data_IF_862947355525
#
_entry.id   IF_862947355525
#
_cell.length_a   1.000
_cell.length_b   1.000
_cell.length_c   1.000
_cell.angle_alpha   90.00
_cell.angle_beta   90.00
_cell.angle_gamma   90.00
#
_symmetry.space_group_name_H-M   'P 1'
#
loop_
_entity.id
_entity.type
_entity.pdbx_description
1 polymer ?
#
# COMPACT_ATOMS: atom_id res chain seq x y z
N UNK A 1 42.97 -60.88 -14.27
CA UNK A 1 42.22 -59.71 -13.19
C UNK A 1 41.95 -58.68 -13.65
N UNK A 2 40.34 -58.68 -14.09
CA UNK A 2 39.74 -57.42 -14.67
C UNK A 2 38.05 -57.50 -13.91
N UNK A 3 37.97 -56.44 -13.54
CA UNK A 3 36.97 -56.31 -13.52
C UNK A 3 35.27 -56.51 -12.22
N UNK A 4 35.33 -55.74 -11.11
CA UNK A 4 34.12 -55.96 -10.22
C UNK A 4 33.67 -55.03 -9.44
N UNK A 5 34.20 -53.59 -10.48
CA UNK A 5 33.21 -52.49 -9.75
C UNK A 5 32.80 -51.64 -10.76
N UNK A 6 32.14 -52.43 -11.64
CA UNK A 6 31.39 -51.20 -12.16
C UNK A 6 29.11 -51.03 -11.67
N UNK A 7 28.92 -52.42 -10.96
CA UNK A 7 27.80 -52.23 -10.61
C UNK A 7 27.47 -51.06 -9.69
N UNK A 8 28.46 -50.70 -8.61
CA UNK A 8 28.63 -49.72 -7.81
C UNK A 8 28.61 -48.04 -8.10
N UNK A 9 28.91 -48.13 -8.98
CA UNK A 9 29.34 -46.70 -9.63
C UNK A 9 27.67 -46.35 -10.47
N UNK A 10 27.28 -47.30 -11.03
CA UNK A 10 26.29 -46.93 -11.54
C UNK A 10 24.95 -46.70 -10.29
N UNK A 11 24.78 -47.47 -9.38
CA UNK A 11 23.94 -46.96 -8.46
C UNK A 11 23.53 -45.78 -7.54
N UNK A 12 25.57 -45.65 -7.39
CA UNK A 12 25.61 -44.15 -6.75
C UNK A 12 25.10 -43.28 -7.65
N UNK A 13 25.71 -43.36 -8.71
CA UNK A 13 24.71 -42.11 -9.70
C UNK A 13 23.43 -42.12 -10.26
N UNK A 14 22.98 -43.48 -10.45
CA UNK A 14 21.40 -43.16 -10.08
C UNK A 14 20.77 -42.39 -8.79
N UNK A 15 21.27 -43.09 -7.29
CA UNK A 15 20.86 -42.25 -6.62
C UNK A 15 20.94 -40.54 -6.40
N UNK A 16 22.10 -40.24 -6.84
CA UNK A 16 22.21 -38.99 -7.03
C UNK A 16 21.25 -38.24 -7.64
N UNK A 17 21.33 -39.21 -8.96
CA UNK A 17 20.11 -38.52 -9.89
C UNK A 17 18.32 -38.10 -9.08
N UNK A 18 18.14 -39.55 -8.08
CA UNK A 18 16.90 -39.25 -7.47
C UNK A 18 16.99 -38.33 -6.12
N UNK A 19 17.83 -37.31 -6.25
CA UNK A 19 18.05 -36.49 -5.13
C UNK A 19 18.03 -35.05 -5.68
N UNK A 20 18.47 -35.36 -7.02
CA UNK A 20 18.15 -33.73 -7.28
C UNK A 20 17.12 -33.32 -8.34
N UNK A 21 15.94 -34.06 -8.74
CA UNK A 21 14.76 -34.28 -8.95
C UNK A 21 13.95 -33.35 -8.20
N UNK A 22 13.57 -33.41 -6.81
CA UNK A 22 13.00 -32.62 -5.96
C UNK A 22 13.05 -31.41 -5.19
N UNK A 23 13.48 -30.27 -5.72
CA UNK A 23 13.53 -28.95 -5.98
C UNK A 23 12.23 -28.53 -6.83
N UNK A 24 10.95 -29.16 -6.22
CA UNK A 24 10.30 -28.52 -6.41
C UNK A 24 10.06 -26.92 -5.63
N UNK A 25 9.94 -25.97 -6.44
CA UNK A 25 9.70 -24.04 -5.85
C UNK A 25 8.92 -24.51 -4.61
N UNK A 26 9.02 -24.58 -4.00
CA UNK A 26 7.55 -25.28 -2.89
C UNK A 26 7.02 -23.97 -3.06
N UNK A 27 5.55 -23.82 -3.23
CA UNK A 27 5.21 -22.50 -3.60
C UNK A 27 4.84 -21.55 -2.17
N UNK A 28 5.88 -20.12 -2.09
CA UNK A 28 5.90 -19.44 -0.70
C UNK A 28 4.41 -18.90 -0.77
N UNK A 29 3.22 -19.47 -0.56
CA UNK A 29 2.24 -19.26 -0.13
C UNK A 29 1.77 -18.67 0.98
N UNK A 30 1.41 -17.45 1.37
CA UNK A 30 1.22 -16.16 2.53
C UNK A 30 -0.22 -15.49 2.67
N UNK A 31 -0.42 -15.59 4.04
CA UNK A 31 -1.71 -15.02 3.99
C UNK A 31 -1.58 -13.06 5.60
N UNK A 32 -2.73 -12.93 5.12
CA UNK A 32 -2.75 -11.33 5.57
C UNK A 32 -4.27 -11.22 6.31
N UNK A 33 -4.06 -11.02 7.59
CA UNK A 33 -5.53 -10.06 8.19
C UNK A 33 -5.04 -9.47 8.47
N UNK A 34 -5.66 -7.97 7.91
CA UNK A 34 -5.54 -6.75 8.74
C UNK A 34 -6.59 -6.30 8.96
N UNK A 35 -6.94 -5.85 10.47
CA UNK A 35 -7.58 -5.17 11.25
C UNK A 35 -7.43 -3.60 10.89
N UNK A 36 -7.79 -2.91 10.18
CA UNK A 36 -8.03 -1.69 9.68
C UNK A 36 -9.33 -0.77 10.20
N UNK A 37 -9.14 0.32 9.95
CA UNK A 37 -9.46 1.54 10.83
C UNK A 37 -11.04 1.25 10.94
N UNK A 38 -11.41 0.99 9.33
CA UNK A 38 -13.60 0.68 9.19
C UNK A 38 -13.63 -0.45 8.39
N UNK A 39 -12.61 -1.58 8.41
CA UNK A 39 -12.72 -2.95 8.23
C UNK A 39 -11.45 -4.00 8.24
N UNK A 40 -11.81 -5.02 8.04
CA UNK A 40 -11.20 -6.03 7.93
C UNK A 40 -10.82 -6.32 6.71
N UNK A 41 -9.80 -6.82 6.46
CA UNK A 41 -9.11 -6.91 4.95
C UNK A 41 -8.10 -8.74 4.98
N UNK A 42 -8.62 -9.08 4.26
CA UNK A 42 -7.67 -10.55 4.30
C UNK A 42 -6.75 -10.62 2.49
N UNK A 43 -6.29 -10.70 2.60
CA UNK A 43 -4.79 -11.09 1.19
C UNK A 43 -4.17 -12.72 1.55
N UNK A 44 -4.38 -13.60 0.74
CA UNK A 44 -3.52 -14.63 0.40
C UNK A 44 -2.96 -13.88 -1.11
N UNK A 45 -1.47 -14.70 -0.95
CA UNK A 45 -0.69 -14.12 -2.58
C UNK A 45 0.49 -15.57 -2.23
N UNK A 46 0.55 -15.40 -3.49
CA UNK A 46 1.88 -16.24 -4.02
C UNK A 46 2.93 -15.69 -4.60
N UNK A 47 4.33 -15.99 -3.39
CA UNK A 47 4.92 -15.08 -3.91
C UNK A 47 6.46 -16.22 -4.44
N UNK A 48 6.51 -15.78 -5.94
CA UNK A 48 7.48 -16.79 -6.90
C UNK A 48 8.88 -15.76 -6.50
N UNK A 49 8.75 -14.74 -6.47
CA UNK A 49 10.61 -13.48 -5.54
C UNK A 49 10.30 -12.71 -5.40
N UNK A 50 10.43 -12.48 -3.65
CA UNK A 50 10.60 -11.22 -3.04
C UNK A 50 11.61 -10.35 -3.07
N UNK A 51 12.68 -10.85 -3.81
CA UNK A 51 13.72 -9.48 -4.36
C UNK A 51 13.12 -8.28 -5.48
N UNK A 52 12.53 -9.32 -6.54
CA UNK A 52 11.65 -8.80 -7.54
C UNK A 52 10.12 -7.95 -6.73
N UNK A 53 10.18 -8.38 -5.99
CA UNK A 53 8.33 -7.91 -5.76
C UNK A 53 7.16 -9.00 -6.98
N UNK A 54 8.19 -10.19 -7.05
CA UNK A 54 7.06 -10.96 -7.73
C UNK A 54 6.22 -11.88 -7.44
N UNK A 55 4.73 -11.30 -7.07
CA UNK A 55 4.09 -12.37 -6.45
C UNK A 55 2.86 -12.00 -7.27
N UNK A 56 1.64 -13.47 -6.94
CA UNK A 56 0.60 -13.32 -7.55
C UNK A 56 -0.55 -13.12 -6.27
N UNK A 57 -1.94 -12.15 -6.33
CA UNK A 57 -3.02 -12.01 -5.43
C UNK A 57 -3.37 -13.68 -5.53
N UNK A 58 -4.01 -14.53 -4.65
CA UNK A 58 -4.38 -15.67 -5.26
C UNK A 58 -6.03 -15.31 -5.11
N UNK A 59 -6.43 -14.58 -3.52
CA UNK A 59 -7.52 -14.10 -3.78
C UNK A 59 -7.33 -12.75 -2.41
N UNK A 60 -8.39 -11.81 -2.06
CA UNK A 60 -8.29 -10.78 -1.37
C UNK A 60 -10.04 -10.18 -1.45
N UNK A 61 -10.35 -9.64 0.08
CA UNK A 61 -11.68 -9.44 0.67
C UNK A 61 -11.52 -8.64 1.48
N UNK A 62 -12.76 -8.22 2.06
CA UNK A 62 -12.83 -7.27 2.47
C UNK A 62 -14.60 -7.01 3.28
N UNK A 63 -14.27 -7.04 4.58
CA UNK A 63 -15.72 -7.20 5.52
C UNK A 63 -15.52 -5.84 6.23
N UNK A 64 -16.58 -5.38 6.50
CA UNK A 64 -16.47 -3.80 6.85
C UNK A 64 -16.78 -3.92 8.20
N UNK A 65 -16.06 -3.31 9.12
CA UNK A 65 -16.82 -2.54 10.54
C UNK A 65 -15.88 -1.61 10.79
N UNK A 66 -17.04 -0.63 12.20
CA UNK A 66 -16.60 1.02 12.05
C UNK A 66 -15.39 1.03 13.52
N UNK A 67 -14.59 0.35 13.72
CA UNK A 67 -13.69 0.31 14.87
C UNK A 67 -13.07 1.82 15.02
N UNK A 68 -13.13 2.80 14.39
CA UNK A 68 -11.76 3.70 14.36
C UNK A 68 -13.31 4.80 14.89
N UNK A 69 -14.18 4.42 14.76
CA UNK A 69 -15.60 5.66 15.05
C UNK A 69 -15.62 5.25 16.46
N UNK A 70 -15.59 4.38 17.49
CA UNK A 70 -15.75 3.66 18.57
C UNK A 70 -14.23 4.55 18.90
N UNK A 71 -12.89 3.83 18.60
CA UNK A 71 -11.96 4.41 19.67
C UNK A 71 -11.68 5.88 19.41
N UNK A 72 -12.09 6.34 18.41
CA UNK A 72 -12.35 8.52 18.58
C UNK A 72 -13.18 8.88 19.33
N UNK A 73 -14.46 8.17 19.85
CA UNK A 73 -15.34 8.91 20.68
C UNK A 73 -14.85 8.01 21.92
N UNK A 74 -14.26 7.44 22.56
CA UNK A 74 -14.02 7.08 23.53
C UNK A 74 -12.99 6.29 24.05
N UNK A 75 -11.83 6.52 23.22
CA UNK A 75 -10.87 5.82 23.82
C UNK A 75 -10.39 3.96 23.99
N UNK A 76 -11.47 3.77 23.50
CA UNK A 76 -11.55 2.12 23.91
C UNK A 76 -12.28 1.67 22.54
N UNK A 77 -11.76 0.41 22.41
CA UNK A 77 -13.09 -0.65 21.73
C UNK A 77 -13.96 -1.35 22.71
N UNK A 78 -15.51 -1.09 22.22
CA UNK A 78 -16.49 -1.65 22.83
C UNK A 78 -16.46 -3.34 23.16
N UNK A 79 -17.05 -3.38 23.49
CA UNK A 79 -17.22 -5.16 24.13
C UNK A 79 -17.90 -5.65 22.77
N UNK A 80 -18.34 -5.42 22.26
CA UNK A 80 -18.96 -5.95 20.72
C UNK A 80 -18.00 -5.98 19.58
N UNK A 81 -17.17 -5.27 19.71
CA UNK A 81 -16.14 -4.92 18.56
C UNK A 81 -15.33 -5.85 18.87
N UNK A 82 -14.50 -5.90 20.12
CA UNK A 82 -14.20 -6.97 20.04
C UNK A 82 -14.20 -8.27 20.29
N UNK A 83 -15.24 -8.94 20.43
CA UNK A 83 -15.92 -9.40 19.97
C UNK A 83 -16.40 -10.24 18.92
N UNK A 84 -17.14 -9.47 18.00
CA UNK A 84 -16.91 -9.27 16.41
C UNK A 84 -15.25 -10.00 15.85
N UNK A 85 -14.60 -8.21 16.30
CA UNK A 85 -13.46 -9.04 15.79
C UNK A 85 -12.87 -9.85 15.78
N UNK A 86 -12.55 -10.51 17.09
CA UNK A 86 -12.23 -11.82 17.13
C UNK A 86 -12.77 -13.25 16.98
N UNK A 87 -14.03 -13.40 16.61
CA UNK A 87 -14.81 -13.91 15.73
C UNK A 87 -14.72 -14.17 14.01
N UNK A 88 -14.79 -13.07 13.60
CA UNK A 88 -14.45 -12.96 12.30
C UNK A 88 -13.15 -13.44 12.12
N UNK A 89 -12.07 -12.16 12.46
CA UNK A 89 -10.76 -12.81 12.50
C UNK A 89 -10.43 -14.92 12.58
N UNK A 90 -10.62 -15.27 13.23
CA UNK A 90 -10.70 -16.82 13.75
C UNK A 90 -11.21 -17.06 12.41
N UNK A 91 -12.70 -16.91 11.68
CA UNK A 91 -13.49 -17.61 10.72
C UNK A 91 -12.74 -17.24 9.74
N UNK A 92 -12.07 -16.15 9.52
CA UNK A 92 -11.19 -16.01 8.14
C UNK A 92 -9.59 -16.65 8.60
N UNK A 93 -9.10 -16.81 9.41
CA UNK A 93 -8.32 -18.06 9.77
C UNK A 93 -8.08 -19.40 9.01
N UNK A 94 -9.42 -19.84 9.97
CA UNK A 94 -9.87 -20.96 9.49
C UNK A 94 -10.16 -21.07 7.95
N UNK A 95 -10.77 -20.61 7.52
CA UNK A 95 -11.40 -20.20 5.79
C UNK A 95 -10.00 -20.41 5.30
N UNK A 96 -8.89 -19.48 5.29
CA UNK A 96 -7.75 -19.32 4.87
C UNK A 96 -6.79 -20.76 5.11
N UNK A 97 -6.88 -21.37 5.59
CA UNK A 97 -5.97 -22.90 6.25
C UNK A 97 -6.74 -23.43 5.52
N UNK A 98 -7.95 -24.05 5.42
CA UNK A 98 -8.89 -24.77 4.88
C UNK A 98 -8.63 -25.23 3.10
N UNK A 99 -8.68 -23.49 2.54
CA UNK A 99 -8.12 -23.30 1.07
C UNK A 99 -7.09 -23.54 0.54
N UNK A 100 -6.33 -23.26 1.49
CA UNK A 100 -4.55 -22.99 1.07
C UNK A 100 -3.79 -23.93 1.65
N UNK A 101 -4.53 -24.62 2.18
CA UNK A 101 -3.06 -25.86 2.94
C UNK A 101 -1.83 -24.66 3.76
N UNK A 102 -2.17 -23.63 4.31
CA UNK A 102 -1.19 -22.99 4.64
C UNK A 102 -0.27 -23.32 6.13
N UNK A 103 0.82 -22.96 6.19
CA UNK A 103 1.52 -23.23 7.03
C UNK A 103 1.69 -21.75 8.45
N UNK A 104 0.80 -21.98 9.63
CA UNK A 104 1.26 -21.03 10.70
C UNK A 104 1.96 -19.94 10.42
N UNK A 105 3.21 -20.26 10.08
CA UNK A 105 4.38 -19.41 10.23
C UNK A 105 4.05 -18.71 9.29
N UNK A 106 3.35 -18.69 7.76
CA UNK A 106 2.88 -18.04 6.76
C UNK A 106 1.89 -17.23 7.03
N UNK A 107 1.08 -16.80 8.12
CA UNK A 107 0.50 -16.11 8.08
C UNK A 107 0.01 -14.99 9.47
N UNK A 108 -0.24 -13.95 8.65
CA UNK A 108 -0.22 -12.70 9.87
C UNK A 108 -1.29 -12.31 10.07
N UNK A 109 -1.19 -11.55 11.14
CA UNK A 109 -2.29 -10.88 11.66
C UNK A 109 -2.28 -9.16 12.28
N UNK A 110 -2.60 -8.15 11.65
CA UNK A 110 -2.02 -6.86 12.16
C UNK A 110 -2.97 -5.99 12.07
N UNK A 111 -2.95 -5.40 13.28
CA UNK A 111 -3.83 -3.80 13.22
C UNK A 111 -3.42 -2.83 13.04
N UNK A 112 -4.12 -1.74 12.07
CA UNK A 112 -3.93 -0.79 11.84
C UNK A 112 -3.28 0.56 13.22
N UNK A 113 -2.39 1.36 12.83
CA UNK A 113 -1.73 2.02 13.97
C UNK A 113 -3.07 2.95 15.30
N UNK A 114 -4.25 3.12 14.29
CA UNK A 114 -5.22 3.63 15.07
C UNK A 114 -5.54 2.71 16.29
N UNK A 115 -5.40 1.39 16.24
CA UNK A 115 -5.54 0.41 17.69
C UNK A 115 -4.30 0.99 18.68
N UNK A 116 -3.23 1.53 18.63
CA UNK A 116 -2.24 1.48 19.55
C UNK A 116 -2.97 2.85 20.52
N UNK A 117 -3.61 3.79 20.16
CA UNK A 117 -4.54 4.68 20.62
C UNK A 117 -5.85 3.89 21.78
N UNK A 118 -6.28 2.36 21.50
CA UNK A 118 -6.94 1.94 22.30
C UNK A 118 -6.80 1.45 23.87
N UNK A 119 -7.01 2.03 24.76
CA UNK A 119 -6.11 1.96 26.18
C UNK A 119 -7.19 0.16 26.57
N UNK A 120 -7.74 -0.34 26.06
CA UNK A 120 -8.20 -2.00 25.71
C UNK A 120 -7.84 -2.83 24.89
N UNK A 121 -6.58 -2.46 24.23
CA UNK A 121 -5.97 -3.17 23.09
C UNK A 121 -6.12 -4.61 23.22
N UNK A 122 -5.08 -4.51 24.66
CA UNK A 122 -4.90 -6.23 24.70
C UNK A 122 -6.13 -6.95 25.32
N UNK A 123 -7.02 -6.53 25.84
CA UNK A 123 -8.44 -7.68 25.84
C UNK A 123 -8.67 -7.89 24.29
N UNK A 124 -8.60 -7.31 23.02
CA UNK A 124 -8.44 -7.87 21.75
C UNK A 124 -7.22 -8.74 21.73
N UNK A 125 -6.09 -8.21 21.69
CA UNK A 125 -4.81 -9.55 21.24
C UNK A 125 -5.17 -10.64 22.34
N UNK A 126 -5.35 -10.50 23.24
CA UNK A 126 -5.50 -11.54 24.49
C UNK A 126 -7.05 -12.75 23.75
N UNK A 127 -8.10 -12.33 23.66
CA UNK A 127 -9.40 -12.77 22.55
C UNK A 127 -8.58 -13.62 20.87
N UNK A 128 -7.72 -12.71 20.65
CA UNK A 128 -7.50 -13.35 19.41
C UNK A 128 -6.84 -14.79 19.66
N UNK A 129 -5.61 -14.47 20.69
CA UNK A 129 -4.63 -15.49 21.01
C UNK A 129 -5.44 -16.62 21.69
N UNK A 130 -6.28 -16.47 22.42
CA UNK A 130 -7.66 -17.42 22.64
C UNK A 130 -8.28 -18.48 21.36
N UNK A 131 -8.81 -17.33 20.74
CA UNK A 131 -9.67 -18.40 19.68
C UNK A 131 -8.95 -18.52 18.46
N UNK A 132 -7.55 -17.95 18.21
CA UNK A 132 -7.00 -18.47 16.79
C UNK A 132 -5.66 -19.01 17.14
N UNK A 133 -5.30 -19.09 17.95
CA UNK A 133 -3.64 -19.20 19.11
C UNK A 133 -2.97 -18.48 17.73
N UNK A 134 -3.25 -17.07 17.80
CA UNK A 134 -1.74 -16.31 16.82
C UNK A 134 -2.20 -15.07 17.58
N UNK A 135 -0.50 -14.69 17.26
CA UNK A 135 -0.86 -13.39 17.82
C UNK A 135 -1.07 -11.85 17.31
N UNK A 136 -1.74 -10.88 17.66
CA UNK A 136 -2.37 -9.56 16.84
C UNK A 136 -1.13 -8.62 17.20
N UNK A 137 -0.36 -8.10 15.88
CA UNK A 137 0.91 -7.25 16.01
C UNK A 137 0.20 -6.41 15.70
N UNK A 138 0.35 -4.59 16.12
CA UNK A 138 -0.11 -3.35 16.03
C UNK A 138 1.09 -2.95 14.90
N UNK A 139 0.74 -2.80 14.03
CA UNK A 139 1.84 -1.39 13.24
C UNK A 139 1.80 0.29 13.71
N UNK A 140 3.12 -0.13 14.03
CA UNK A 140 3.70 1.46 14.51
C UNK A 140 3.29 2.69 13.73
N UNK A 141 2.68 3.56 14.13
CA UNK A 141 2.42 4.42 13.11
C UNK A 141 4.00 5.19 13.01
N UNK A 142 5.01 5.20 13.22
CA UNK A 142 6.15 5.80 12.91
C UNK A 142 6.73 4.91 12.14
N UNK A 143 6.44 3.80 12.16
CA UNK A 143 7.17 2.96 11.36
C UNK A 143 6.05 1.94 9.96
N UNK A 144 4.91 3.25 10.08
CA UNK A 144 3.97 2.60 8.71
C UNK A 144 5.04 3.46 7.74
N UNK A 145 5.85 4.59 7.60
CA UNK A 145 5.90 4.90 6.21
C UNK A 145 6.96 3.75 5.84
N UNK A 146 8.19 3.46 6.91
CA UNK A 146 9.12 2.24 6.59
C UNK A 146 8.11 1.18 5.83
N UNK A 147 7.14 0.46 6.26
CA UNK A 147 6.49 -0.62 6.12
C UNK A 147 5.92 -0.35 4.97
N UNK A 148 5.57 0.71 4.17
CA UNK A 148 4.82 0.99 3.26
C UNK A 148 6.44 1.10 2.15
N UNK A 149 7.28 1.65 2.17
CA UNK A 149 8.83 1.66 1.73
C UNK A 149 8.77 0.32 1.00
N UNK A 150 9.02 -0.81 2.16
CA UNK A 150 9.52 -1.66 2.07
C UNK A 150 8.77 -2.61 1.16
N UNK A 151 7.33 -2.81 1.20
CA UNK A 151 6.31 -3.50 0.37
C UNK A 151 5.96 -2.72 -0.61
N UNK A 152 5.87 -1.96 -1.03
CA UNK A 152 5.88 -0.88 -2.23
C UNK A 152 6.85 -1.24 -3.16
N UNK A 153 8.10 -0.92 -2.55
CA UNK A 153 9.22 -0.83 -3.45
C UNK A 153 9.61 -2.31 -3.49
N UNK A 154 9.96 -2.71 -4.89
CA UNK A 154 11.11 -4.15 -4.73
C UNK A 154 12.24 -3.77 -4.00
N UNK A 155 12.79 -4.74 -3.60
CA UNK A 155 13.86 -5.03 -2.84
C UNK A 155 15.33 -4.27 -4.02
N UNK A 156 14.90 -4.94 -4.96
CA UNK A 156 16.34 -4.85 -5.84
C UNK A 156 16.27 -3.33 -6.43
N UNK A 157 15.50 -2.63 -5.83
CA UNK A 157 15.17 -0.91 -6.40
C UNK A 157 15.51 -0.02 -4.83
N UNK A 158 15.45 -0.30 -3.81
CA UNK A 158 15.86 0.13 -2.67
C UNK A 158 16.54 1.46 -2.84
N UNK A 159 17.76 1.05 -2.92
CA UNK A 159 18.79 2.29 -3.30
C UNK A 159 18.56 3.17 -4.45
N UNK A 160 17.88 3.29 -5.18
CA UNK A 160 18.07 4.16 -6.53
C UNK A 160 16.01 4.30 -6.41
N UNK A 161 15.55 4.21 -5.69
CA UNK A 161 13.98 4.48 -5.59
C UNK A 161 13.20 5.42 -4.37
N UNK A 162 12.49 6.07 -4.58
CA UNK A 162 11.67 6.46 -3.79
C UNK A 162 9.79 6.67 -3.67
N UNK A 163 9.35 6.71 -2.42
CA UNK A 163 7.49 6.62 -2.21
C UNK A 163 7.56 7.29 -1.93
N UNK A 164 5.68 7.82 -2.78
CA UNK A 164 4.70 8.76 -1.96
C UNK A 164 3.62 8.26 -2.08
N UNK A 165 3.34 7.98 -0.93
CA UNK A 165 1.33 7.63 -0.77
C UNK A 165 0.88 8.29 -0.68
N UNK A 166 0.25 9.02 -1.54
CA UNK A 166 -0.80 9.86 -1.38
C UNK A 166 -2.06 9.34 -0.83
N UNK A 167 -2.62 9.22 0.78
CA UNK A 167 -3.70 8.72 1.31
C UNK A 167 -4.97 9.64 1.38
N UNK A 168 -5.90 9.55 2.30
CA UNK A 168 -6.73 10.08 2.72
C UNK A 168 -6.38 11.40 3.14
N UNK A 169 -5.69 11.42 4.62
CA UNK A 169 -5.52 12.34 5.35
C UNK A 169 -3.74 13.23 5.69
N UNK A 170 -2.66 12.18 4.68
CA UNK A 170 -1.56 12.90 4.52
C UNK A 170 -1.26 12.18 3.40
N UNK A 171 0.18 12.96 2.99
CA UNK A 171 0.62 11.90 2.27
C UNK A 171 2.07 11.50 2.87
N UNK A 172 2.29 10.73 2.56
CA UNK A 172 3.54 9.72 3.60
C UNK A 172 4.23 8.95 2.81
N UNK A 173 5.29 8.32 2.83
CA UNK A 173 6.25 7.45 2.21
C UNK A 173 8.24 7.67 2.65
N UNK A 174 8.94 7.72 1.58
CA UNK A 174 10.20 7.58 1.89
C UNK A 174 11.09 6.70 0.94
N UNK A 175 12.27 6.73 1.18
CA UNK A 175 13.46 6.59 0.45
C UNK A 175 14.47 6.07 1.37
N UNK A 176 15.07 4.96 0.83
CA UNK A 176 16.41 4.22 1.96
C UNK A 176 17.55 4.88 1.46
N UNK A 177 18.32 5.30 2.30
CA UNK A 177 19.67 5.95 1.69
C UNK A 177 20.97 5.36 2.53
N UNK A 178 22.21 5.79 1.75
CA UNK A 178 23.07 4.58 1.93
C UNK A 178 24.45 5.60 2.85
N UNK A 179 24.50 5.10 3.81
CA UNK A 179 25.61 6.03 4.56
C UNK A 179 26.44 5.76 4.50
N UNK A 180 27.85 6.68 4.92
CA UNK A 180 28.93 6.11 4.79
C UNK A 180 29.07 4.70 5.78
N UNK A 181 30.21 3.82 5.26
CA UNK A 181 30.03 2.52 5.45
C UNK A 181 28.92 1.27 5.23
N UNK A 182 28.32 1.30 4.39
CA UNK A 182 27.61 0.96 3.77
C UNK A 182 25.81 0.69 4.70
N UNK A 183 26.12 0.96 5.50
CA UNK A 183 24.75 0.82 6.38
C UNK A 183 23.39 1.93 5.69
N UNK A 184 22.48 1.41 5.91
CA UNK A 184 20.98 1.59 5.29
C UNK A 184 19.93 2.45 6.24
N UNK A 185 19.83 3.49 6.04
CA UNK A 185 18.82 4.19 6.73
C UNK A 185 17.58 4.56 5.74
N UNK A 186 16.30 4.32 6.49
CA UNK A 186 15.30 4.95 6.23
C UNK A 186 15.07 6.16 6.57
N UNK A 187 14.66 7.38 5.39
CA UNK A 187 14.16 8.67 5.59
C UNK A 187 12.67 8.86 5.22
N UNK A 188 11.81 9.11 5.86
CA UNK A 188 10.75 9.45 5.87
C UNK A 188 10.68 10.56 4.79
N UNK A 189 9.62 10.46 4.49
CA UNK A 189 8.79 11.94 3.54
C UNK A 189 7.17 12.12 3.92
N UNK A 190 6.77 13.14 4.12
CA UNK A 190 5.49 13.35 4.76
C UNK A 190 5.13 14.85 4.78
N UNK A 191 3.80 15.17 4.50
CA UNK A 191 3.26 15.71 4.19
C UNK A 191 2.05 16.07 4.76
N UNK A 192 1.93 16.83 5.71
CA UNK A 192 0.12 17.05 5.85
C UNK A 192 -1.28 16.88 5.16
N UNK A 193 -0.91 17.36 4.16
CA UNK A 193 -1.95 16.92 3.57
C UNK A 193 -1.93 15.47 2.40
N UNK A 194 -3.53 15.33 2.43
CA UNK A 194 -3.88 14.45 1.44
C UNK A 194 -5.38 14.53 1.11
N UNK A 195 -6.23 13.55 0.34
CA UNK A 195 -6.96 13.73 -0.64
C UNK A 195 -8.04 14.86 0.32
N UNK A 196 -8.69 14.25 1.38
CA UNK A 196 -9.55 14.56 2.64
C UNK A 196 -9.02 15.99 2.77
N UNK A 197 -8.16 15.65 3.70
CA UNK A 197 -7.72 16.88 4.37
C UNK A 197 -7.33 18.28 3.78
N UNK A 198 -6.89 18.22 1.96
CA UNK A 198 -6.90 19.42 1.31
C UNK A 198 -7.87 19.28 1.09
N UNK A 199 -9.25 18.86 0.92
CA UNK A 199 -10.75 18.97 0.45
C UNK A 199 -11.06 20.27 1.36
N UNK A 200 -11.31 19.51 3.08
CA UNK A 200 -11.66 20.38 3.88
C UNK A 200 -10.47 21.79 4.18
N UNK A 201 -9.63 22.02 3.73
CA UNK A 201 -8.15 22.97 4.04
C UNK A 201 -8.89 24.29 2.52
N UNK A 202 -9.01 23.69 1.80
CA UNK A 202 -9.58 24.58 0.41
C UNK A 202 -11.21 24.55 1.07
N UNK A 203 -12.15 24.07 1.21
CA UNK A 203 -13.51 24.08 1.66
C UNK A 203 -13.50 25.60 2.83
N UNK A 204 -12.30 25.47 3.72
CA UNK A 204 -11.81 26.08 4.75
C UNK A 204 -11.56 27.73 3.90
N UNK A 205 -11.10 28.42 3.38
CA UNK A 205 -11.11 29.28 2.43
C UNK A 205 -12.33 29.78 2.19
N UNK A 206 -13.00 29.37 1.68
CA UNK A 206 -14.56 29.92 1.28
C UNK A 206 -15.08 30.98 2.01
N UNK A 207 -15.48 32.24 2.09
CA UNK A 207 -15.54 32.53 2.70
C UNK A 207 -17.20 32.48 2.98
N UNK A 208 -18.19 32.42 2.47
CA UNK A 208 -19.42 32.00 2.71
C UNK A 208 -19.55 30.16 2.59
N UNK A 209 -19.64 30.00 3.48
CA UNK A 209 -19.24 28.11 3.87
C UNK A 209 -20.65 27.60 3.04
N UNK A 210 -21.50 28.42 3.05
CA UNK A 210 -23.02 28.02 2.24
C UNK A 210 -22.77 27.11 0.82
N UNK A 211 -21.90 27.72 0.59
CA UNK A 211 -21.21 27.44 -1.12
C UNK A 211 -19.52 26.98 -1.48
N UNK A 212 -19.80 26.29 0.00
CA UNK A 212 -18.12 25.66 -0.05
C UNK A 212 -18.16 23.81 -1.09
N UNK A 213 -19.53 23.93 -1.01
CA UNK A 213 -19.84 22.66 -2.12
C UNK A 213 -20.30 23.01 -3.30
N UNK A 214 -20.43 24.19 -3.98
CA UNK A 214 -20.24 24.74 -5.09
C UNK A 214 -18.94 24.75 -6.13
N UNK A 215 -19.25 23.55 -7.07
CA UNK A 215 -18.35 23.17 -7.60
C UNK A 215 -17.07 24.20 -8.77
N UNK A 216 -18.04 25.52 -9.17
CA UNK A 216 -17.19 26.53 -9.62
C UNK A 216 -16.58 27.41 -8.17
N UNK A 217 -16.97 27.44 -7.07
CA UNK A 217 -16.54 28.45 -6.03
C UNK A 217 -14.92 27.27 -5.40
N UNK A 218 -15.74 25.77 -5.89
CA UNK A 218 -14.39 24.76 -4.96
C UNK A 218 -13.28 24.90 -5.80
N UNK A 219 -13.25 25.09 -7.51
CA UNK A 219 -12.65 25.44 -8.60
C UNK A 219 -12.19 26.18 -8.28
N UNK A 220 -11.97 27.56 -8.25
CA UNK A 220 -11.43 28.74 -7.89
C UNK A 220 -10.68 28.30 -6.66
N UNK A 221 -11.30 28.67 -5.64
CA UNK A 221 -10.05 27.97 -4.00
C UNK A 221 -9.00 27.16 -4.49
N UNK A 222 -9.74 26.03 -4.86
CA UNK A 222 -8.75 25.04 -5.48
C UNK A 222 -7.65 25.66 -6.15
N UNK A 223 -7.26 26.04 -6.73
CA UNK A 223 -6.75 26.65 -7.63
C UNK A 223 -5.60 27.88 -6.65
N UNK A 224 -6.40 29.02 -6.19
CA UNK A 224 -5.93 29.73 -5.10
C UNK A 224 -5.12 29.40 -4.14
N UNK A 225 -5.32 27.59 -4.00
CA UNK A 225 -4.63 27.32 -2.80
C UNK A 225 -3.63 26.23 -3.29
N UNK A 226 -3.28 26.17 -4.51
CA UNK A 226 -2.44 25.53 -4.90
C UNK A 226 -0.38 26.12 -5.08
N UNK A 227 -0.47 27.29 -4.81
CA UNK A 227 0.82 27.77 -4.61
C UNK A 227 1.43 27.39 -3.04
N UNK A 228 0.38 27.33 -2.37
CA UNK A 228 0.97 27.23 -1.11
C UNK A 228 0.47 25.77 -0.69
N UNK A 229 0.35 24.54 -1.81
CA UNK A 229 0.64 22.93 -1.84
C UNK A 229 1.95 22.90 -2.29
N UNK A 230 2.00 23.48 -3.86
CA UNK A 230 3.73 23.59 -4.05
C UNK A 230 4.97 23.83 -3.68
N UNK A 231 4.58 25.11 -2.58
CA UNK A 231 5.86 25.71 -1.72
C UNK A 231 5.68 24.80 -0.47
N UNK A 232 5.05 23.55 -0.07
CA UNK A 232 5.09 22.91 1.07
C UNK A 232 6.01 21.83 0.65
N UNK A 233 5.15 21.39 -0.98
CA UNK A 233 6.38 20.11 -1.17
C UNK A 233 7.59 20.58 -1.94
N UNK A 234 7.98 21.51 -2.08
CA UNK A 234 9.20 21.92 -2.77
C UNK A 234 9.85 22.13 -1.65
N UNK A 235 9.56 22.46 -0.49
CA UNK A 235 10.31 22.39 1.16
C UNK A 235 10.91 21.32 1.11
N UNK A 236 9.74 20.32 0.91
CA UNK A 236 9.99 18.45 1.02
C UNK A 236 11.41 18.29 0.23
N UNK A 237 10.91 18.27 -0.46
CA UNK A 237 11.83 18.21 -1.82
C UNK A 237 13.67 18.64 -1.33
N UNK A 238 13.65 19.68 -1.61
CA UNK A 238 14.49 20.73 -0.78
C UNK A 238 15.72 20.37 0.24
N UNK A 239 14.27 19.59 1.22
CA UNK A 239 14.95 19.18 2.29
C UNK A 239 15.85 17.81 2.45
N UNK A 240 15.40 17.04 1.00
CA UNK A 240 15.87 15.54 0.93
C UNK A 240 16.70 16.03 -0.69
N UNK A 241 17.88 16.15 -0.54
CA UNK A 241 18.53 16.11 -1.82
C UNK A 241 18.85 15.25 -2.73
N UNK A 242 18.90 13.80 -1.74
CA UNK A 242 19.01 12.31 -2.39
C UNK A 242 18.01 11.93 -3.58
N UNK A 243 17.16 12.13 -2.97
CA UNK A 243 15.80 12.42 -4.24
C UNK A 243 16.39 12.57 -5.55
N UNK A 244 17.27 13.74 -6.07
CA UNK A 244 17.61 14.42 -7.51
C UNK A 244 17.85 12.68 -8.08
N UNK A 245 19.06 11.80 -7.50
CA UNK A 245 20.08 11.01 -7.12
C UNK A 245 18.92 9.41 -8.08
N UNK A 246 17.68 9.80 -7.39
CA UNK A 246 16.80 8.22 -7.45
C UNK A 246 15.88 8.30 -9.12
N UNK A 247 16.31 7.06 -9.70
CA UNK A 247 15.81 6.89 -11.00
C UNK A 247 14.20 6.50 -10.85
N UNK A 248 13.73 6.03 -10.00
CA UNK A 248 12.70 5.44 -9.95
C UNK A 248 11.17 5.90 -8.41
N UNK A 249 10.40 6.71 -9.14
CA UNK A 249 9.73 7.08 -8.22
C UNK A 249 8.22 6.34 -8.34
N UNK A 250 7.71 5.56 -7.05
CA UNK A 250 6.58 4.53 -6.42
C UNK A 250 5.80 5.48 -5.93
N UNK A 251 4.49 4.99 -6.67
CA UNK A 251 3.00 5.61 -6.35
C UNK A 251 2.41 4.93 -5.92
N UNK A 252 1.52 4.99 -4.34
CA UNK A 252 0.36 4.71 -4.16
C UNK A 252 -0.13 5.29 -3.49
N UNK A 253 -1.60 4.90 -2.47
CA UNK A 253 -2.59 5.48 -2.07
C UNK A 253 -3.47 5.75 -3.01
N UNK A 254 -4.43 6.27 -2.50
CA UNK A 254 -6.16 6.51 -3.24
C UNK A 254 -5.65 7.23 -4.26
N UNK A 255 -5.37 8.80 -4.09
CA UNK A 255 -5.23 9.68 -4.76
C UNK A 255 -5.02 8.84 -6.52
N UNK A 256 -4.01 8.28 -6.51
CA UNK A 256 -3.10 7.08 -7.43
C UNK A 256 -4.08 6.36 -8.20
N UNK A 257 -4.75 5.09 -7.12
CA UNK A 257 -5.46 4.58 -7.59
C UNK A 257 -6.85 5.18 -8.24
N UNK A 258 -7.52 6.35 -7.54
CA UNK A 258 -8.75 7.16 -8.41
C UNK A 258 -8.25 7.08 -9.65
N UNK A 259 -6.91 7.90 -10.00
CA UNK A 259 -6.24 8.36 -11.14
C UNK A 259 -6.70 7.33 -12.06
N UNK A 260 -5.67 6.22 -11.77
CA UNK A 260 -5.15 5.35 -12.75
C UNK A 260 -6.44 4.38 -13.17
N UNK A 261 -7.37 3.90 -11.99
CA UNK A 261 -8.75 3.75 -12.52
C UNK A 261 -10.00 4.32 -13.41
N UNK A 262 -9.67 5.72 -13.20
CA UNK A 262 -10.90 6.50 -14.07
C UNK A 262 -9.91 7.04 -15.62
N UNK A 263 -8.80 6.84 -15.57
CA UNK A 263 -7.42 7.75 -16.25
C UNK A 263 -7.39 6.69 -17.68
N UNK A 264 -6.84 5.54 -17.18
CA UNK A 264 -6.39 4.36 -18.07
C UNK A 264 -7.84 3.57 -18.17
N UNK A 265 -8.70 3.29 -17.51
CA UNK A 265 -9.78 2.51 -17.43
C UNK A 265 -9.70 1.00 -18.20
N UNK A 266 -8.41 0.39 -17.75
CA UNK A 266 -8.09 -0.81 -18.48
C UNK A 266 -7.33 -1.56 -17.33
N UNK A 267 -8.36 -3.10 -17.64
CA UNK A 267 -7.78 -3.85 -16.77
C UNK A 267 -6.25 -4.42 -17.21
N UNK A 268 -4.72 -3.91 -16.14
CA UNK A 268 -3.56 -3.96 -16.64
C UNK A 268 -3.63 -5.34 -15.29
N UNK A 269 -2.32 -6.04 -16.08
CA UNK A 269 -1.92 -7.25 -15.25
C UNK A 269 -0.87 -7.04 -14.39
N UNK A 270 -0.38 -6.10 -14.93
CA UNK A 270 1.30 -5.45 -14.01
C UNK A 270 1.39 -5.09 -12.82
N UNK A 271 2.01 -5.37 -12.06
CA UNK A 271 1.83 -4.88 -10.41
C UNK A 271 1.96 -3.74 -10.72
N UNK A 272 3.00 -2.95 -11.43
CA UNK A 272 3.44 -1.84 -11.37
C UNK A 272 2.97 -1.04 -13.09
N UNK A 273 2.05 -0.24 -12.74
CA UNK A 273 1.70 1.06 -13.94
C UNK A 273 2.35 1.97 -14.09
N UNK A 274 3.02 1.73 -15.16
CA UNK A 274 3.89 3.29 -15.64
C UNK A 274 2.74 4.68 -15.69
N UNK A 275 2.89 5.82 -15.72
CA UNK A 275 2.43 6.76 -15.77
C UNK A 275 3.22 7.93 -16.20
N UNK A 276 2.70 9.29 -16.63
CA UNK A 276 3.45 10.61 -17.02
C UNK A 276 2.66 11.79 -16.27
N UNK A 277 3.55 12.43 -15.92
CA UNK A 277 3.12 13.97 -15.52
C UNK A 277 1.60 14.30 -16.78
N UNK A 278 2.05 14.51 -18.13
CA UNK A 278 0.77 15.01 -19.36
C UNK A 278 -0.36 13.80 -19.01
N UNK A 279 -0.37 12.81 -18.45
CA UNK A 279 -1.71 12.23 -17.73
C UNK A 279 -1.87 12.43 -17.23
N UNK A 280 -1.60 12.79 -16.15
CA UNK A 280 -2.01 13.55 -14.92
C UNK A 280 -2.92 14.77 -14.86
N UNK A 281 -2.11 15.86 -15.94
CA UNK A 281 -2.53 16.48 -16.34
C UNK A 281 -3.54 16.80 -17.13
N UNK A 282 -3.55 15.64 -18.21
CA UNK A 282 -4.68 15.75 -19.02
C UNK A 282 -5.97 15.26 -18.07
N UNK A 283 -5.74 14.59 -16.83
CA UNK A 283 -7.10 13.96 -16.22
C UNK A 283 -7.67 14.86 -15.32
N UNK A 284 -6.86 15.99 -14.54
CA UNK A 284 -7.40 17.41 -14.22
C UNK A 284 -8.25 18.36 -15.34
N UNK A 285 -8.18 17.96 -16.37
CA UNK A 285 -8.81 18.93 -17.40
C UNK A 285 -10.28 18.02 -17.48
N UNK A 286 -9.75 16.79 -17.65
CA UNK A 286 -11.33 16.38 -17.52
C UNK A 286 -11.98 16.23 -16.74
N UNK A 287 -11.43 15.99 -14.75
CA UNK A 287 -12.01 16.74 -13.90
C UNK A 287 -13.17 17.55 -13.56
N UNK A 288 -12.30 18.76 -14.58
CA UNK A 288 -12.49 19.94 -13.87
C UNK A 288 -14.13 20.45 -15.04
N UNK A 289 -13.75 19.95 -16.35
CA UNK A 289 -14.39 20.44 -17.28
C UNK A 289 -15.82 19.04 -17.75
N UNK A 290 -15.29 18.11 -17.86
CA UNK A 290 -16.09 16.19 -18.00
C UNK A 290 -16.14 15.29 -17.64
N UNK A 291 -16.19 16.09 -16.46
CA UNK A 291 -16.70 15.02 -15.24
C UNK A 291 -17.72 13.80 -15.71
N UNK A 292 -18.37 14.44 -16.10
CA UNK A 292 -19.71 13.52 -16.61
C UNK A 292 -19.30 11.75 -17.29
N UNK A 293 -17.91 12.31 -17.93
CA UNK A 293 -17.16 11.18 -18.58
C UNK A 293 -16.95 9.89 -17.30
N UNK A 294 -16.78 10.23 -16.37
CA UNK A 294 -16.23 8.91 -15.10
C UNK A 294 -17.74 8.93 -14.46
N UNK A 295 -18.68 9.44 -14.23
CA UNK A 295 -19.69 9.61 -14.07
C UNK A 295 -20.88 8.36 -15.30
N UNK A 296 -20.54 8.25 -16.45
CA UNK A 296 -21.01 7.45 -17.21
C UNK A 296 -19.66 6.05 -17.41
N UNK A 297 -18.70 6.21 -17.06
CA UNK A 297 -17.41 5.03 -16.78
C UNK A 297 -18.12 4.26 -15.87
N UNK A 298 -18.21 4.79 -14.57
CA UNK A 298 -18.95 4.01 -13.62
C UNK A 298 -20.55 3.34 -13.38
N UNK A 299 -21.07 3.34 -14.60
CA UNK A 299 -22.51 2.49 -15.00
C UNK A 299 -22.07 1.09 -15.52
N UNK A 300 -20.98 0.87 -16.19
CA UNK A 300 -20.35 -0.07 -16.60
C UNK A 300 -19.04 -0.87 -15.91
N UNK A 301 -18.19 0.29 -15.29
CA UNK A 301 -17.29 -0.45 -15.04
C UNK A 301 -17.17 -0.13 -12.96
N UNK A 302 -16.85 -1.97 -12.52
CA UNK A 302 -16.99 -1.58 -11.00
C UNK A 302 -15.92 -0.96 -10.30
N UNK A 303 -14.67 -0.94 -10.88
CA UNK A 303 -14.13 -0.62 -9.80
C UNK A 303 -14.19 1.35 -10.29
N UNK A 304 -14.13 1.91 -11.31
CA UNK A 304 -14.96 2.92 -11.37
C UNK A 304 -16.10 3.48 -10.60
N UNK A 305 -16.98 2.68 -10.33
CA UNK A 305 -17.99 2.98 -9.63
C UNK A 305 -17.42 2.68 -7.91
N UNK A 306 -16.77 1.85 -7.46
CA UNK A 306 -16.15 1.86 -6.27
C UNK A 306 -15.34 3.29 -5.61
N UNK A 307 -14.43 3.87 -6.93
CA UNK A 307 -14.01 5.41 -7.08
C UNK A 307 -14.93 6.46 -6.56
N UNK A 308 -15.98 6.15 -7.32
CA UNK A 308 -17.15 7.80 -7.08
C UNK A 308 -17.65 8.02 -6.04
N UNK A 309 -18.09 6.35 -5.55
CA UNK A 309 -18.60 5.81 -4.17
C UNK A 309 -17.20 5.98 -3.07
N UNK A 310 -16.19 6.61 -3.07
CA UNK A 310 -15.37 6.75 -2.30
C UNK A 310 -14.95 8.01 -2.28
N UNK A 311 -15.15 8.84 -3.53
CA UNK A 311 -14.49 10.15 -3.61
C UNK A 311 -15.45 10.92 -4.25
N UNK A 312 -15.90 11.79 -4.07
CA UNK A 312 -16.47 12.93 -4.88
C UNK A 312 -15.89 13.78 -5.69
N UNK A 313 -16.12 14.88 -6.31
CA UNK A 313 -15.37 15.24 -7.52
C UNK A 313 -14.65 16.25 -6.74
N UNK A 314 -14.74 17.02 -5.49
CA UNK A 314 -13.78 17.51 -5.32
C UNK A 314 -13.04 16.85 -4.37
N UNK A 315 -12.62 16.13 -3.61
CA UNK A 315 -12.02 15.04 -3.64
C UNK A 315 -10.87 14.49 -4.36
N UNK A 316 -11.73 14.21 -5.48
CA UNK A 316 -10.63 14.11 -7.05
C UNK A 316 -9.34 14.83 -7.45
N UNK A 317 -10.25 16.33 -7.56
CA UNK A 317 -9.83 17.50 -7.83
C UNK A 317 -8.34 17.90 -6.56
N UNK A 318 -8.71 17.77 -5.44
CA UNK A 318 -7.15 17.52 -4.93
C UNK A 318 -6.43 16.69 -4.71
N UNK A 319 -7.28 15.90 -5.39
CA UNK A 319 -6.54 14.19 -5.09
C UNK A 319 -5.23 14.65 -6.24
N UNK A 320 -5.67 14.82 -7.19
CA UNK A 320 -5.10 15.29 -8.58
C UNK A 320 -4.00 16.52 -8.21
N UNK A 321 -4.69 17.53 -7.77
CA UNK A 321 -3.84 18.68 -7.09
C UNK A 321 -2.43 18.30 -6.38
N UNK A 322 -2.73 17.29 -5.50
CA UNK A 322 -1.37 17.09 -4.67
C UNK A 322 -0.74 15.86 -5.60
N UNK A 323 -0.93 15.17 -6.36
CA UNK A 323 -0.28 14.18 -7.51
C UNK A 323 0.32 15.24 -8.52
N UNK A 324 -0.10 16.16 -9.10
CA UNK A 324 0.39 17.20 -10.32
C UNK A 324 1.49 17.93 -8.93
N UNK A 325 1.37 18.41 -8.38
CA UNK A 325 2.03 19.53 -7.83
C UNK A 325 3.41 18.52 -6.92
N UNK A 326 3.18 17.07 -6.47
CA UNK A 326 4.40 16.34 -6.51
C UNK A 326 5.42 15.96 -7.20
N UNK A 327 4.65 15.65 -8.02
CA UNK A 327 5.43 15.39 -9.92
C UNK A 327 6.05 16.61 -10.38
N UNK A 328 5.37 18.19 -10.67
CA UNK A 328 6.33 19.54 -10.99
C UNK A 328 7.23 19.49 -10.08
N UNK A 329 7.32 19.43 -8.78
CA UNK A 329 8.42 19.54 -7.79
C UNK A 329 9.33 18.58 -7.50
N UNK A 330 9.59 17.77 -8.31
CA UNK A 330 10.55 16.27 -8.20
C UNK A 330 11.34 16.83 -8.90
N UNK A 331 12.72 17.00 -8.43
CA UNK A 331 14.38 16.98 -9.13
C UNK A 331 14.35 15.89 -9.92
N UNK A 332 14.66 16.76 -10.80
CA UNK A 332 14.93 15.65 -12.14
C UNK A 332 14.03 14.44 -12.96
N UNK A 333 12.67 15.25 -13.05
CA UNK A 333 11.17 14.20 -13.23
C UNK A 333 11.64 13.79 -14.44
N UNK A 334 12.52 14.15 -15.80
CA UNK A 334 12.26 13.64 -16.92
C UNK A 334 13.13 12.85 -17.14
N UNK A 335 13.92 12.15 -16.19
CA UNK A 335 14.71 10.84 -15.89
C UNK A 335 14.44 9.93 -15.04
N UNK A 336 13.01 9.71 -14.38
CA UNK A 336 12.63 9.41 -14.07
C UNK A 336 11.57 8.34 -14.18
N UNK A 337 11.64 7.27 -13.54
CA UNK A 337 10.34 6.43 -14.16
C UNK A 337 9.37 6.30 -12.94
N UNK A 338 8.04 6.79 -13.25
CA UNK A 338 7.28 6.76 -12.49
C UNK A 338 6.11 5.79 -12.70
N UNK A 339 5.90 4.94 -11.24
CA UNK A 339 5.52 3.48 -10.99
C UNK A 339 4.25 3.51 -10.49
N UNK A 340 3.04 3.35 -10.82
CA UNK A 340 1.77 3.57 -9.68
C UNK A 340 1.77 1.51 -9.05
N UNK A 341 2.11 1.80 -7.91
CA UNK A 341 1.73 0.41 -7.42
C UNK A 341 0.34 0.00 -6.81
N UNK A 342 -0.25 -1.36 -7.99
CA UNK A 342 -1.83 -1.09 -8.06
C UNK A 342 -2.30 -1.87 -6.73
N UNK A 343 -1.28 -3.02 -6.12
CA UNK A 343 -1.95 -4.05 -5.23
C UNK A 343 -1.69 -2.76 -3.96
N UNK A 344 -1.73 -2.05 -3.31
CA UNK A 344 -0.69 -1.41 -2.41
C UNK A 344 -1.58 -1.71 -1.01
N UNK A 345 -2.79 -2.40 -1.16
CA UNK A 345 -3.52 -3.29 0.01
C UNK A 345 -3.11 -4.18 0.71
N UNK A 346 -1.76 -4.87 0.05
CA UNK A 346 -1.00 -5.86 0.30
C UNK A 346 0.57 -5.83 1.04
N UNK A 347 1.27 -4.28 0.57
CA UNK A 347 2.14 -3.66 0.98
C UNK A 347 2.63 -4.40 2.13
N UNK A 348 2.05 -3.89 3.11
CA UNK A 348 2.18 -4.51 4.69
C UNK A 348 2.69 -5.70 4.83
N UNK A 349 1.74 -6.93 3.82
CA UNK A 349 2.40 -8.20 3.93
C UNK A 349 3.71 -8.82 3.33
N UNK A 350 3.87 -7.69 1.78
CA UNK A 350 5.00 -8.17 1.15
C UNK A 350 6.21 -7.69 1.97
N UNK A 351 5.82 -6.36 3.02
CA UNK A 351 7.27 -6.22 3.99
C UNK A 351 7.37 -6.80 4.74
N UNK A 352 6.29 -7.10 5.38
CA UNK A 352 6.24 -8.63 7.13
C UNK A 352 7.38 -9.94 6.06
N UNK A 353 6.66 -10.32 4.72
CA UNK A 353 7.65 -11.48 4.24
C UNK A 353 8.85 -11.77 3.68
N UNK A 354 9.46 -10.32 3.11
CA UNK A 354 10.44 -9.41 3.40
C UNK A 354 11.28 -9.58 4.25
N UNK A 355 10.94 -8.89 5.51
CA UNK A 355 11.57 -9.32 6.72
C UNK A 355 12.21 -10.33 7.36
N UNK A 356 11.59 -11.18 6.75
CA UNK A 356 11.23 -12.89 7.07
C UNK A 356 12.11 -13.52 6.73
N UNK A 357 12.55 -13.04 5.01
CA UNK A 357 13.09 -13.77 4.15
C UNK A 357 14.78 -13.22 4.58
N UNK A 358 15.48 -14.51 4.61
CA UNK A 358 17.07 -14.33 4.53
C UNK A 358 17.74 -13.59 2.96
N UNK A 359 16.58 -13.78 2.31
CA UNK A 359 17.00 -13.33 1.17
C UNK A 359 16.89 -11.81 0.61
N UNK A 360 16.65 -11.15 1.46
CA UNK A 360 16.89 -9.83 1.71
C UNK A 360 17.32 -9.17 2.76
N UNK A 361 17.77 -7.54 2.70
CA UNK A 361 18.46 -7.00 3.82
C UNK A 361 17.45 -5.97 3.96
N UNK A 362 16.88 -6.15 4.68
CA UNK A 362 15.66 -5.02 5.29
C UNK A 362 16.60 -4.80 6.99
N UNK A 363 17.36 -4.78 7.64
CA UNK A 363 17.86 -3.88 8.43
C UNK A 363 18.29 -2.43 8.10
N UNK A 364 17.37 -1.65 8.38
CA UNK A 364 17.35 -0.80 7.82
C UNK A 364 16.84 0.85 8.64
#
# INVERSE_FOLDING_TARGET
MLTKNKPQILIITLLTLFFSVNSFSQKSIYAGIEIGRRAIKVSVIDVSNIKKADYKIISFWTERIPFADHIAANGELTAEDITKTSVIVTNQLQKIKAENKLLDENIFIVAAPVFESARNLDVLRNKIMLLANKELEVLNANEEPKTLVKGAIPPVDFSNAFLLDIGAQTTKGGYIDELEGGKLEFIPLELDFGTMTLTDAVKKTVYNQSQANDMSTYQEKSFDFVPVLRKKIKDLFDANPPLEKKEKLYLSGGAVWAFSTLYYNEDVKEHYIALTLEDVVNYDAILKNNFGKYTSLAKTNKEAARVLSTYDQQNLISANNILVSCLENIPNLATKKILFVKEGQVTWLISYIADRSKKVNTNF
#
